data_IF_059810389507
#
_entry.id   IF_059810389507
#
_cell.length_a   1.000
_cell.length_b   1.000
_cell.length_c   1.000
_cell.angle_alpha   90.00
_cell.angle_beta   90.00
_cell.angle_gamma   90.00
#
_symmetry.space_group_name_H-M   'P 1'
#
loop_
_entity.id
_entity.type
_entity.pdbx_description
1 polymer ?
#
# COMPACT_ATOMS: atom_id res chain seq x y z
N UNK A 1 17.75 18.55 -22.14
CA UNK A 1 17.62 16.50 -23.03
C UNK A 1 15.97 16.53 -21.91
N UNK A 2 14.93 16.23 -22.75
CA UNK A 2 13.70 15.34 -21.61
C UNK A 2 14.34 14.10 -21.20
N UNK A 3 14.71 13.29 -22.05
CA UNK A 3 15.57 11.86 -21.71
C UNK A 3 16.00 12.03 -20.54
N UNK A 4 17.65 12.93 -20.81
CA UNK A 4 18.18 12.55 -19.15
C UNK A 4 17.90 13.53 -18.25
N UNK A 5 16.89 14.39 -18.23
CA UNK A 5 16.36 14.83 -16.99
C UNK A 5 15.14 13.18 -16.59
N UNK A 6 14.60 12.52 -17.14
CA UNK A 6 14.04 11.53 -17.05
C UNK A 6 14.87 10.79 -16.20
N UNK A 7 15.95 10.21 -16.79
CA UNK A 7 16.74 9.21 -16.02
C UNK A 7 17.63 9.74 -15.16
N UNK A 8 17.85 11.19 -14.46
CA UNK A 8 18.50 11.58 -13.49
C UNK A 8 17.23 11.14 -12.37
N UNK A 9 15.82 11.83 -12.79
CA UNK A 9 14.69 11.60 -11.67
C UNK A 9 14.62 9.95 -11.34
N UNK A 10 13.99 9.09 -12.21
CA UNK A 10 14.22 7.69 -11.84
C UNK A 10 15.42 7.04 -11.12
N UNK A 11 16.46 7.46 -11.35
CA UNK A 11 17.93 7.04 -10.56
C UNK A 11 17.64 8.00 -8.89
N UNK A 12 17.20 9.16 -9.01
CA UNK A 12 16.99 9.56 -7.33
C UNK A 12 15.99 9.14 -6.74
N UNK A 13 14.69 9.06 -7.53
CA UNK A 13 13.52 8.42 -6.91
C UNK A 13 13.68 7.03 -6.29
N UNK A 14 14.73 6.03 -7.30
CA UNK A 14 14.96 4.81 -6.94
C UNK A 14 15.75 4.53 -5.85
N UNK A 15 16.82 5.37 -5.56
CA UNK A 15 17.97 6.12 -4.49
C UNK A 15 16.96 6.40 -3.40
N UNK A 16 15.96 7.45 -3.54
CA UNK A 16 15.08 7.88 -2.05
C UNK A 16 14.51 6.68 -1.33
N UNK A 17 13.87 5.75 -2.43
CA UNK A 17 12.81 4.22 -1.93
C UNK A 17 13.79 3.37 -1.40
N UNK A 18 14.56 3.39 -1.96
CA UNK A 18 16.14 2.17 -1.66
C UNK A 18 16.24 2.73 -0.19
N UNK A 19 16.58 3.94 0.08
CA UNK A 19 17.12 4.58 1.50
C UNK A 19 15.91 4.29 2.63
N UNK A 20 14.78 4.79 2.10
CA UNK A 20 13.27 4.34 3.06
C UNK A 20 13.24 3.43 3.50
N UNK A 21 13.39 2.21 3.17
CA UNK A 21 13.50 0.97 2.71
C UNK A 21 14.85 0.39 3.62
N UNK A 22 15.83 1.05 3.44
CA UNK A 22 16.99 0.02 4.51
C UNK A 22 16.73 0.99 5.81
N UNK A 23 16.14 2.23 5.96
CA UNK A 23 15.86 3.18 7.02
C UNK A 23 14.09 2.40 8.02
N UNK A 24 13.79 1.88 7.34
CA UNK A 24 12.72 1.11 8.03
C UNK A 24 13.09 -0.05 9.41
N UNK A 25 13.98 -0.71 8.56
CA UNK A 25 14.34 -1.67 9.99
C UNK A 25 14.88 -1.41 10.93
N UNK A 26 15.83 0.08 11.27
CA UNK A 26 16.69 0.25 12.25
C UNK A 26 15.09 1.40 13.03
N UNK A 27 14.77 2.08 12.34
CA UNK A 27 13.44 2.93 12.86
C UNK A 27 12.50 1.58 13.54
N UNK A 28 12.05 0.37 12.98
CA UNK A 28 11.22 -0.34 13.92
C UNK A 28 12.23 -0.89 15.12
N UNK A 29 12.95 -1.12 14.68
CA UNK A 29 13.71 -1.59 16.13
C UNK A 29 14.26 -0.64 17.25
N UNK A 30 14.72 0.23 17.04
CA UNK A 30 14.24 1.40 17.61
C UNK A 30 13.46 1.69 18.30
N UNK A 31 12.09 2.00 17.60
CA UNK A 31 10.85 1.78 17.83
C UNK A 31 10.28 0.50 19.17
N UNK A 32 10.73 -0.26 19.01
CA UNK A 32 10.16 -1.24 19.57
C UNK A 32 11.56 -1.51 20.44
N UNK A 33 12.55 -0.95 20.86
CA UNK A 33 13.06 -0.83 22.11
C UNK A 33 12.91 0.28 22.99
N UNK A 34 12.15 1.44 22.65
CA UNK A 34 11.83 2.29 23.08
C UNK A 34 10.33 2.66 23.90
N UNK A 35 9.14 1.91 22.98
CA UNK A 35 7.83 1.94 23.23
C UNK A 35 7.34 0.29 24.32
N UNK A 36 7.34 0.54 25.41
CA UNK A 36 6.48 -0.86 26.25
C UNK A 36 5.45 -1.33 24.92
N UNK A 37 5.27 -2.77 25.34
CA UNK A 37 4.55 -3.57 24.28
C UNK A 37 3.37 -2.84 23.89
N UNK A 38 2.87 -2.41 25.36
CA UNK A 38 1.24 -1.99 25.68
C UNK A 38 1.13 -0.85 24.94
N UNK A 39 1.96 0.17 25.11
CA UNK A 39 2.22 1.35 24.17
C UNK A 39 2.05 1.66 22.81
N UNK A 40 2.81 0.46 22.20
CA UNK A 40 3.10 0.33 20.90
C UNK A 40 1.89 0.74 20.15
N UNK A 41 0.90 -0.22 20.00
CA UNK A 41 -0.45 0.24 19.18
C UNK A 41 -1.06 1.56 19.42
N UNK A 42 -1.00 2.10 20.43
CA UNK A 42 -1.50 3.37 20.99
C UNK A 42 -0.24 4.78 20.14
N UNK A 43 1.09 4.30 19.77
CA UNK A 43 1.87 5.00 19.28
C UNK A 43 1.87 5.42 17.72
N UNK A 44 1.33 3.26 17.37
CA UNK A 44 1.28 3.71 16.03
C UNK A 44 -0.21 3.89 15.40
N UNK A 45 -1.01 4.17 16.42
CA UNK A 45 -2.59 4.59 15.97
C UNK A 45 -2.58 6.28 15.84
N UNK A 46 -1.77 6.74 17.23
CA UNK A 46 -1.81 8.24 17.28
C UNK A 46 -0.82 8.94 15.81
N UNK A 47 0.45 8.39 15.87
CA UNK A 47 1.20 8.51 14.41
C UNK A 47 0.29 8.24 13.05
N UNK A 48 -0.57 7.48 12.79
CA UNK A 48 -1.05 6.85 11.74
C UNK A 48 -2.50 8.05 11.50
N UNK A 49 -2.82 8.83 12.91
CA UNK A 49 -3.55 9.70 12.62
C UNK A 49 -3.46 11.15 12.38
N UNK A 50 -2.17 11.41 13.05
CA UNK A 50 -1.61 12.44 12.65
C UNK A 50 -1.09 12.76 11.18
N UNK A 51 -0.58 11.56 10.62
CA UNK A 51 -0.14 11.22 9.36
C UNK A 51 -0.99 11.29 8.44
N UNK A 52 -2.56 10.94 8.94
CA UNK A 52 -3.73 11.06 7.82
C UNK A 52 -4.40 12.47 7.98
N UNK A 53 -3.93 12.76 8.99
CA UNK A 53 -4.58 14.68 9.00
C UNK A 53 -3.52 15.44 8.22
N UNK A 54 -2.46 15.26 8.23
CA UNK A 54 -1.04 16.13 7.72
C UNK A 54 -1.34 16.08 6.25
N UNK A 55 -1.31 14.07 5.63
CA UNK A 55 -2.30 14.23 4.65
C UNK A 55 -2.79 14.64 3.65
N UNK A 56 -4.07 15.83 4.48
CA UNK A 56 -5.24 16.23 4.01
C UNK A 56 -4.78 17.53 3.79
N UNK A 57 -4.00 17.65 4.59
CA UNK A 57 -3.02 19.62 4.87
C UNK A 57 -2.50 19.51 3.68
N UNK A 58 -1.56 18.38 3.11
CA UNK A 58 -0.65 18.04 2.33
C UNK A 58 -1.33 18.33 0.81
N UNK A 59 -2.72 17.61 0.58
CA UNK A 59 -3.67 17.63 -0.62
C UNK A 59 -3.74 18.96 -1.11
N UNK A 60 -4.00 19.66 0.39
CA UNK A 60 -4.52 20.76 -0.03
C UNK A 60 -3.58 22.36 -0.84
N UNK A 61 -2.53 22.16 0.16
CA UNK A 61 -1.49 22.54 -0.57
C UNK A 61 -0.75 22.46 -2.13
N UNK A 62 -0.81 21.19 -3.11
CA UNK A 62 -0.67 20.26 -3.76
C UNK A 62 -1.54 20.97 -4.99
N UNK A 63 -3.37 21.16 -4.19
CA UNK A 63 -3.74 21.25 -4.92
C UNK A 63 -3.95 23.05 -5.59
N UNK A 64 -3.24 24.13 -3.94
CA UNK A 64 -3.27 25.02 -4.59
C UNK A 64 -1.98 25.70 -5.46
N UNK A 65 -0.70 25.14 -5.23
CA UNK A 65 0.71 24.97 -5.57
C UNK A 65 0.90 24.84 -7.18
N UNK A 66 -0.57 23.76 -7.72
CA UNK A 66 -0.45 23.39 -9.55
C UNK A 66 -1.81 23.96 -9.69
N UNK A 67 -2.43 24.78 -8.69
CA UNK A 67 -3.55 25.67 -9.44
C UNK A 67 -3.48 26.82 -10.35
N UNK A 68 -3.77 27.20 -11.33
CA UNK A 68 -3.41 28.63 -12.11
C UNK A 68 -3.25 29.86 -11.01
N UNK A 69 -3.92 29.73 -10.04
CA UNK A 69 -4.21 31.11 -9.24
C UNK A 69 -2.49 30.99 -7.93
N UNK A 70 -2.02 30.14 -8.20
CA UNK A 70 -0.16 30.41 -7.98
C UNK A 70 0.96 31.24 -8.56
N UNK A 71 0.23 31.31 -10.06
CA UNK A 71 1.36 32.02 -11.01
C UNK A 71 2.54 31.08 -10.81
N UNK A 72 2.66 29.64 -10.72
CA UNK A 72 3.51 28.55 -10.14
C UNK A 72 3.43 27.73 -11.73
N UNK A 73 4.36 27.90 -12.50
CA UNK A 73 4.17 27.12 -13.90
C UNK A 73 5.32 26.28 -13.87
N UNK A 74 5.19 24.66 -14.64
CA UNK A 74 6.00 24.08 -14.84
C UNK A 74 7.50 24.35 -15.02
N UNK A 75 8.47 24.05 -14.69
CA UNK A 75 8.88 23.00 -13.42
C UNK A 75 8.81 23.36 -12.40
N UNK A 76 8.56 24.82 -12.17
CA UNK A 76 8.55 25.51 -10.88
C UNK A 76 7.92 24.99 -9.29
N UNK A 77 6.50 24.58 -9.81
CA UNK A 77 5.84 24.25 -8.95
C UNK A 77 6.16 23.06 -8.60
N UNK A 78 6.44 21.94 -9.08
CA UNK A 78 6.58 20.43 -8.80
C UNK A 78 8.26 20.90 -8.20
N UNK A 79 8.95 22.03 -8.17
CA UNK A 79 10.32 22.31 -7.41
C UNK A 79 9.73 22.40 -6.23
N UNK A 80 8.89 23.52 -6.09
CA UNK A 80 9.02 24.31 -4.73
C UNK A 80 7.97 22.83 -4.06
N UNK A 81 7.19 21.41 -4.21
CA UNK A 81 6.39 20.83 -3.53
C UNK A 81 7.61 19.75 -2.97
N UNK A 82 8.52 19.44 -4.31
CA UNK A 82 9.68 18.61 -3.61
C UNK A 82 10.54 19.25 -2.59
N UNK A 83 10.92 20.84 -2.74
CA UNK A 83 11.49 21.42 -1.84
C UNK A 83 10.69 21.29 -0.89
N UNK A 84 9.37 21.61 -0.33
CA UNK A 84 8.58 21.41 0.71
C UNK A 84 8.47 20.20 1.55
N UNK A 85 8.50 18.83 0.92
CA UNK A 85 9.02 17.52 1.05
C UNK A 85 10.12 17.42 1.90
N UNK A 86 11.28 17.60 1.13
CA UNK A 86 12.58 17.82 1.51
C UNK A 86 12.53 18.36 2.82
N UNK A 87 12.33 19.36 2.80
CA UNK A 87 11.84 20.23 4.52
C UNK A 87 11.33 19.07 5.64
N UNK A 88 10.27 19.04 5.42
CA UNK A 88 9.25 18.16 6.11
C UNK A 88 10.24 16.63 6.57
N UNK A 89 10.85 15.98 5.76
CA UNK A 89 11.36 14.93 5.88
C UNK A 89 12.73 15.22 6.45
N UNK A 90 13.66 16.10 6.28
CA UNK A 90 15.13 16.36 6.99
C UNK A 90 14.30 16.50 8.77
N UNK A 91 13.47 17.96 8.92
CA UNK A 91 12.85 17.75 10.05
C UNK A 91 12.47 17.01 10.89
N UNK A 92 11.70 15.84 9.89
CA UNK A 92 11.12 14.32 10.64
C UNK A 92 12.58 13.38 11.40
N UNK A 93 13.02 13.51 10.72
CA UNK A 93 14.93 12.32 10.86
C UNK A 93 15.39 13.75 11.91
N UNK A 94 15.52 15.02 11.60
CA UNK A 94 16.45 15.45 12.66
C UNK A 94 15.62 15.22 14.53
N UNK A 95 14.05 15.26 14.24
CA UNK A 95 13.47 15.21 15.30
C UNK A 95 14.21 13.40 15.80
N UNK A 96 13.91 12.49 14.94
CA UNK A 96 13.86 10.98 15.37
C UNK A 96 15.79 10.98 15.71
N UNK A 97 16.96 11.62 15.13
CA UNK A 97 18.09 11.48 15.68
C UNK A 97 18.30 12.37 17.03
N UNK A 98 17.10 12.65 17.64
CA UNK A 98 17.51 13.28 18.98
C UNK A 98 16.85 11.76 20.38
N UNK A 99 16.53 10.84 19.58
CA UNK A 99 15.82 9.66 20.26
C UNK A 99 16.69 9.16 20.74
N UNK A 100 16.68 8.55 22.04
CA UNK A 100 18.40 8.00 22.76
C UNK A 100 17.75 6.28 22.81
N UNK A 101 18.68 5.67 22.46
CA UNK A 101 18.45 4.23 21.73
C UNK A 101 19.16 3.29 23.24
N UNK A 102 18.43 2.59 24.21
CA UNK A 102 18.65 1.45 24.64
C UNK A 102 19.98 0.91 24.52
N UNK A 103 20.96 0.72 24.77
CA UNK A 103 21.94 -0.33 24.50
C UNK A 103 21.69 -1.26 24.92
N UNK A 104 21.22 -2.49 24.17
CA UNK A 104 21.02 -3.63 24.23
C UNK A 104 22.56 -4.79 23.88
N UNK A 105 22.61 -5.52 23.97
CA UNK A 105 23.88 -6.54 23.80
C UNK A 105 23.44 -7.16 22.14
N UNK A 106 24.15 -6.91 21.22
CA UNK A 106 23.78 -7.69 20.21
C UNK A 106 24.17 -8.79 20.38
N UNK A 107 22.73 -10.10 19.80
CA UNK A 107 23.34 -11.31 19.71
C UNK A 107 24.12 -11.82 18.47
N UNK A 108 25.12 -12.51 19.17
CA UNK A 108 26.39 -12.96 18.33
C UNK A 108 26.57 -13.46 17.19
N UNK A 109 25.47 -14.27 16.62
CA UNK A 109 24.75 -14.80 15.84
C UNK A 109 24.34 -14.15 14.49
N UNK A 110 25.57 -13.82 13.76
CA UNK A 110 25.26 -13.55 12.32
C UNK A 110 25.03 -14.58 11.44
N UNK A 111 23.20 -14.52 11.24
CA UNK A 111 22.50 -15.68 10.34
C UNK A 111 23.21 -15.14 8.87
N UNK A 112 23.80 -16.39 7.79
CA UNK A 112 23.87 -15.60 6.73
C UNK A 112 22.51 -15.90 5.90
N UNK A 113 22.67 -14.55 4.90
CA UNK A 113 21.36 -14.37 4.11
C UNK A 113 20.78 -15.64 3.11
N UNK A 114 21.94 -16.60 2.64
CA UNK A 114 21.66 -17.96 2.46
C UNK A 114 20.91 -18.76 3.92
N UNK A 115 21.37 -18.30 5.16
CA UNK A 115 20.24 -19.32 5.87
C UNK A 115 19.35 -18.86 6.41
N UNK A 116 18.83 -17.32 5.97
CA UNK A 116 17.77 -16.52 6.41
C UNK A 116 16.59 -17.31 4.86
N UNK A 117 17.37 -17.23 3.81
CA UNK A 117 16.43 -17.88 2.75
C UNK A 117 15.96 -19.33 2.57
N UNK A 118 17.23 -20.04 3.24
CA UNK A 118 16.71 -21.87 3.36
C UNK A 118 15.71 -22.40 4.48
N UNK A 119 16.30 -20.65 5.64
CA UNK A 119 14.94 -21.50 6.95
C UNK A 119 13.32 -20.84 6.39
N UNK A 120 13.17 -19.32 5.79
CA UNK A 120 12.41 -19.31 5.36
C UNK A 120 11.48 -20.37 3.64
N UNK A 121 12.45 -20.38 3.02
CA UNK A 121 11.85 -22.15 2.01
C UNK A 121 11.41 -23.08 3.24
N UNK A 122 12.30 -23.58 4.14
CA UNK A 122 11.68 -24.49 4.82
C UNK A 122 10.05 -24.00 5.45
N UNK A 123 10.48 -22.93 6.23
CA UNK A 123 8.76 -22.62 6.73
C UNK A 123 7.83 -23.22 5.52
N UNK A 124 7.97 -22.11 4.34
CA UNK A 124 7.10 -22.53 3.39
C UNK A 124 6.86 -24.22 2.73
N UNK A 125 7.54 -24.89 3.10
CA UNK A 125 7.80 -26.25 2.73
C UNK A 125 6.28 -26.84 3.89
N UNK A 126 7.08 -26.71 5.37
CA UNK A 126 6.55 -27.53 6.15
C UNK A 126 5.05 -26.38 6.91
N UNK A 127 5.24 -25.51 6.55
CA UNK A 127 3.83 -24.69 7.09
C UNK A 127 2.76 -24.37 6.06
N UNK A 128 1.77 -25.09 5.84
CA UNK A 128 0.52 -25.07 4.53
C UNK A 128 -0.28 -23.84 4.83
N UNK A 129 -0.59 -23.04 6.16
CA UNK A 129 -1.13 -21.41 6.52
C UNK A 129 -0.47 -20.48 5.76
N UNK A 130 0.84 -20.70 6.29
CA UNK A 130 1.79 -19.64 5.52
C UNK A 130 1.92 -19.69 4.14
N UNK A 131 2.09 -20.54 3.58
CA UNK A 131 2.29 -21.23 2.17
C UNK A 131 1.29 -20.57 1.51
N UNK A 132 -0.19 -20.56 2.03
CA UNK A 132 -1.41 -20.21 1.26
C UNK A 132 -1.56 -18.27 1.78
N UNK A 133 -0.68 -17.84 2.73
CA UNK A 133 -1.09 -16.45 3.19
C UNK A 133 0.01 -16.22 2.14
N UNK A 134 1.28 -16.72 1.40
CA UNK A 134 2.24 -16.20 0.61
C UNK A 134 1.97 -15.95 -1.01
N UNK A 135 0.81 -17.19 -0.99
CA UNK A 135 0.17 -17.57 -2.49
C UNK A 135 -0.67 -16.31 -2.85
N UNK A 136 -1.63 -16.02 -1.93
CA UNK A 136 -2.95 -14.98 -1.63
C UNK A 136 -2.03 -13.38 -1.82
N UNK A 137 -1.25 -13.25 -1.01
CA UNK A 137 -0.11 -12.41 -0.99
C UNK A 137 -0.26 -12.32 -2.91
N UNK A 138 0.92 -12.79 -3.42
CA UNK A 138 1.59 -12.60 -4.55
C UNK A 138 -0.07 -12.91 -5.43
N UNK A 139 -1.49 -13.44 -5.65
CA UNK A 139 -2.77 -12.42 -6.35
C UNK A 139 -2.96 -11.55 -6.33
N UNK A 140 -3.17 -10.92 -4.77
CA UNK A 140 -3.69 -9.77 -4.43
C UNK A 140 -2.25 -8.60 -4.83
N UNK A 141 -1.25 -8.64 -5.45
CA UNK A 141 -0.25 -7.75 -5.39
C UNK A 141 -0.42 -7.65 -6.63
N UNK A 142 -1.05 -8.91 -7.38
CA UNK A 142 -1.11 -8.87 -8.82
C UNK A 142 -2.33 -7.86 -9.52
N UNK A 143 -3.26 -8.34 -8.06
CA UNK A 143 -4.50 -7.68 -8.04
C UNK A 143 -4.31 -6.08 -8.16
N UNK A 144 -3.87 -5.78 -7.78
CA UNK A 144 -3.15 -3.76 -6.94
C UNK A 144 -2.42 -3.50 -8.61
N UNK A 145 -1.88 -4.52 -9.48
CA UNK A 145 -1.28 -3.85 -10.83
C UNK A 145 -1.88 -2.40 -11.59
N UNK A 146 -3.40 -2.52 -11.40
CA UNK A 146 -4.30 -1.61 -11.86
C UNK A 146 -4.47 -0.53 -11.32
N UNK A 147 -3.95 -0.18 -9.92
CA UNK A 147 -4.17 1.52 -9.26
C UNK A 147 -3.50 2.46 -9.56
N UNK A 148 -2.09 2.50 -10.46
CA UNK A 148 -1.57 3.39 -10.73
C UNK A 148 -2.01 3.90 -12.00
N UNK A 149 -2.74 2.93 -13.45
CA UNK A 149 -3.28 3.04 -14.06
C UNK A 149 -4.69 3.77 -13.97
N UNK A 150 -5.78 3.71 -12.99
CA UNK A 150 -7.17 4.41 -12.88
C UNK A 150 -6.64 6.03 -13.40
N UNK A 151 -6.29 6.66 -12.89
CA UNK A 151 -5.86 8.23 -13.22
C UNK A 151 -5.68 8.37 -14.80
N UNK A 152 -4.73 7.74 -15.24
CA UNK A 152 -4.06 8.31 -16.33
C UNK A 152 -5.48 7.47 -17.49
N UNK A 153 -6.49 6.85 -17.39
CA UNK A 153 -7.43 5.78 -17.74
C UNK A 153 -8.25 6.81 -17.83
N UNK A 154 -8.69 7.54 -16.56
CA UNK A 154 -9.78 8.07 -16.30
C UNK A 154 -9.28 9.85 -17.35
N UNK A 155 -8.56 10.22 -17.41
CA UNK A 155 -7.96 11.41 -17.89
C UNK A 155 -7.97 11.15 -19.52
N UNK A 156 -7.27 9.98 -19.87
CA UNK A 156 -6.87 10.19 -21.56
C UNK A 156 -8.06 9.44 -22.51
N UNK A 157 -8.54 8.40 -21.58
CA UNK A 157 -9.62 7.69 -22.14
C UNK A 157 -11.25 7.61 -22.00
N UNK A 158 -11.43 8.11 -20.95
CA UNK A 158 -12.42 8.54 -20.33
C UNK A 158 -13.28 10.23 -20.46
N UNK A 159 -12.19 11.18 -20.93
CA UNK A 159 -11.99 12.26 -21.02
C UNK A 159 -12.86 13.22 -19.87
N UNK A 160 -12.14 12.35 -18.64
CA UNK A 160 -12.23 13.23 -17.44
C UNK A 160 -11.29 14.60 -17.03
N UNK A 161 -11.66 15.64 -16.76
CA UNK A 161 -10.99 17.01 -16.36
C UNK A 161 -9.78 16.03 -15.51
N UNK A 162 -8.83 17.03 -15.62
CA UNK A 162 -7.14 16.95 -14.59
C UNK A 162 -7.60 17.32 -13.50
N UNK A 163 -9.01 18.32 -13.39
CA UNK A 163 -9.28 18.84 -11.66
C UNK A 163 -10.05 17.79 -11.05
N UNK A 164 -10.20 16.45 -11.45
CA UNK A 164 -11.40 15.72 -10.84
C UNK A 164 -10.39 14.72 -10.17
N UNK A 165 -8.90 14.49 -10.69
CA UNK A 165 -8.11 13.92 -10.37
C UNK A 165 -7.90 14.10 -8.52
N UNK A 166 -7.66 15.46 -8.26
CA UNK A 166 -7.13 15.54 -6.97
C UNK A 166 -8.26 15.25 -6.07
N UNK A 167 -9.80 15.01 -6.30
CA UNK A 167 -10.82 14.52 -5.81
C UNK A 167 -11.01 13.40 -5.50
N UNK A 168 -10.58 12.58 -7.04
CA UNK A 168 -10.09 10.67 -6.73
C UNK A 168 -9.47 10.97 -5.86
N UNK A 169 -7.87 11.15 -6.03
CA UNK A 169 -7.09 11.05 -4.74
C UNK A 169 -7.89 10.79 -3.62
N UNK A 170 -8.28 12.08 -3.38
CA UNK A 170 -9.00 12.17 -1.87
C UNK A 170 -9.98 11.25 -1.33
N UNK A 171 -10.74 11.18 -1.86
CA UNK A 171 -11.42 10.22 -1.91
C UNK A 171 -11.30 9.05 -1.72
N UNK A 172 -10.31 8.44 -2.27
CA UNK A 172 -9.36 6.99 -1.55
C UNK A 172 -8.60 7.01 -0.45
N UNK A 173 -7.90 8.67 -0.43
CA UNK A 173 -7.59 9.01 1.59
C UNK A 173 -8.24 8.52 2.37
N UNK A 174 -9.57 9.23 2.19
CA UNK A 174 -10.77 9.38 3.20
C UNK A 174 -11.42 8.06 3.17
N UNK A 175 -11.85 6.92 1.81
CA UNK A 175 -12.44 6.15 2.18
C UNK A 175 -11.41 5.15 2.94
N UNK A 176 -10.04 5.03 2.82
CA UNK A 176 -8.92 4.68 3.43
C UNK A 176 -8.96 4.58 5.20
N UNK A 177 -9.40 5.95 5.53
CA UNK A 177 -8.99 6.27 6.92
C UNK A 177 -10.41 5.81 7.71
N UNK A 178 -11.52 6.10 7.02
CA UNK A 178 -13.19 5.76 7.43
C UNK A 178 -12.79 4.20 7.31
N UNK A 179 -12.17 3.40 6.59
CA UNK A 179 -12.91 1.74 6.62
C UNK A 179 -12.01 1.28 7.60
N UNK A 180 -10.47 2.05 8.31
CA UNK A 180 -10.13 1.35 9.04
C UNK A 180 -10.99 1.36 10.67
N UNK A 181 -11.76 2.47 10.91
CA UNK A 181 -13.13 2.30 11.70
C UNK A 181 -14.11 0.89 11.52
N UNK A 182 -14.56 0.88 10.47
CA UNK A 182 -14.80 -0.74 10.08
C UNK A 182 -14.19 -1.80 10.24
N UNK A 183 -12.70 -1.72 9.79
CA UNK A 183 -12.24 -3.12 10.16
C UNK A 183 -11.76 -3.21 11.32
N UNK A 184 -11.88 -2.04 12.32
CA UNK A 184 -11.15 -2.40 13.90
C UNK A 184 -12.85 -3.10 14.19
N UNK A 185 -13.66 -2.74 14.00
CA UNK A 185 -15.00 -3.38 14.55
C UNK A 185 -15.47 -4.90 13.74
N UNK A 186 -15.06 -5.31 12.81
CA UNK A 186 -14.17 -6.53 12.64
C UNK A 186 -13.41 -7.05 12.78
N UNK A 187 -12.32 -6.66 13.30
CA UNK A 187 -10.85 -7.38 13.70
C UNK A 187 -11.91 -8.22 15.02
N UNK A 188 -12.21 -7.61 16.21
CA UNK A 188 -12.57 -8.40 17.30
C UNK A 188 -12.94 -10.00 16.67
N UNK A 189 -13.34 -10.32 15.41
CA UNK A 189 -13.92 -11.52 15.41
C UNK A 189 -12.50 -12.35 14.48
N UNK A 190 -11.65 -11.85 13.46
CA UNK A 190 -10.93 -12.70 12.48
C UNK A 190 -10.37 -11.65 11.23
N UNK A 191 -8.92 -11.35 11.89
CA UNK A 191 -7.86 -10.96 10.69
C UNK A 191 -8.04 -11.99 9.32
N UNK A 192 -8.33 -13.17 9.11
CA UNK A 192 -8.76 -13.47 7.40
C UNK A 192 -10.07 -12.81 7.26
N UNK A 193 -11.64 -12.42 7.88
CA UNK A 193 -12.37 -11.83 6.94
C UNK A 193 -12.05 -10.73 6.59
N UNK A 194 -11.27 -9.47 7.36
CA UNK A 194 -10.52 -8.52 6.97
C UNK A 194 -9.46 -8.58 6.00
N UNK A 195 -9.04 -9.66 5.75
CA UNK A 195 -8.37 -9.55 4.56
C UNK A 195 -9.20 -10.13 3.35
N UNK A 196 -10.05 -10.83 3.70
CA UNK A 196 -10.94 -11.56 2.47
C UNK A 196 -11.97 -10.13 1.97
N UNK A 197 -12.29 -9.17 2.41
CA UNK A 197 -13.18 -8.12 2.70
C UNK A 197 -12.40 -6.88 1.89
N UNK A 198 -11.33 -6.65 2.54
CA UNK A 198 -9.75 -6.18 1.65
C UNK A 198 -9.81 -6.02 0.58
N UNK A 199 -9.94 -7.92 -0.02
CA UNK A 199 -9.74 -8.31 -1.50
C UNK A 199 -10.89 -8.26 -1.76
N UNK A 200 -12.08 -8.15 -1.69
CA UNK A 200 -13.51 -7.56 -2.22
C UNK A 200 -13.66 -6.64 -2.29
N UNK A 201 -13.40 -5.64 -1.73
CA UNK A 201 -13.34 -4.14 -2.15
C UNK A 201 -12.03 -3.57 -3.04
N UNK A 202 -11.16 -4.30 -3.27
CA UNK A 202 -10.29 -4.18 -4.23
C UNK A 202 -10.47 -4.83 -5.87
N UNK A 203 -10.90 -5.63 -5.63
CA UNK A 203 -11.88 -6.24 -6.94
C UNK A 203 -12.98 -5.74 -7.38
N UNK A 204 -13.76 -4.85 -6.50
CA UNK A 204 -14.68 -3.61 -7.00
C UNK A 204 -13.78 -2.81 -8.22
N UNK A 205 -12.49 -2.33 -7.67
CA UNK A 205 -12.12 -1.22 -8.19
C UNK A 205 -11.36 -1.55 -9.71
N UNK A 206 -10.83 -2.47 -10.26
CA UNK A 206 -10.65 -3.14 -11.69
C UNK A 206 -11.71 -3.42 -12.34
N UNK A 207 -12.90 -4.07 -12.17
CA UNK A 207 -13.94 -4.41 -12.52
C UNK A 207 -14.99 -3.25 -12.88
N UNK A 208 -14.93 -2.02 -12.09
CA UNK A 208 -15.94 -0.70 -12.23
C UNK A 208 -15.44 -0.17 -13.10
N UNK A 209 -13.80 -0.31 -12.96
CA UNK A 209 -12.86 0.97 -14.08
C UNK A 209 -13.11 0.05 -16.00
N UNK A 210 -13.14 -1.12 -16.05
CA UNK A 210 -13.59 -1.65 -16.68
C UNK A 210 -14.57 -1.94 -17.70
N UNK A 211 -15.42 -1.52 -16.98
CA UNK A 211 -17.22 -1.61 -17.08
C UNK A 211 -17.35 -0.13 -17.36
N UNK A 212 -17.02 0.74 -17.18
CA UNK A 212 -16.78 2.67 -17.19
C UNK A 212 -17.29 2.64 -18.32
N UNK A 213 -16.79 2.25 -19.76
CA UNK A 213 -16.52 2.75 -20.54
C UNK A 213 -18.09 2.35 -21.38
N UNK A 214 -18.41 1.47 -20.67
CA UNK A 214 -19.92 0.78 -21.48
C UNK A 214 -21.34 1.40 -21.19
N UNK A 215 -20.86 2.21 -19.70
CA UNK A 215 -22.02 2.92 -19.67
C UNK A 215 -22.38 4.39 -20.10
N UNK A 216 -23.36 4.53 -20.07
CA UNK A 216 -24.00 5.93 -20.65
C UNK A 216 -23.30 7.24 -19.92
N UNK A 217 -23.00 7.82 -20.70
CA UNK A 217 -22.51 9.45 -20.37
C UNK A 217 -23.43 10.08 -19.98
N UNK A 218 -24.34 10.02 -19.11
CA UNK A 218 -25.49 10.75 -18.20
C UNK A 218 -24.92 11.53 -17.43
N UNK A 219 -25.47 13.32 -17.73
CA UNK A 219 -25.02 14.60 -16.92
C UNK A 219 -25.66 13.78 -15.80
N UNK A 220 -24.98 14.26 -14.69
CA UNK A 220 -25.49 14.40 -13.10
C UNK A 220 -25.09 15.29 -12.08
N UNK A 221 -25.60 16.43 -12.96
CA UNK A 221 -25.29 18.08 -12.28
C UNK A 221 -24.06 18.19 -11.39
N UNK A 222 -24.13 18.65 -10.26
CA UNK A 222 -22.68 18.80 -9.37
C UNK A 222 -21.86 17.25 -9.20
N UNK A 223 -22.24 16.12 -9.58
CA UNK A 223 -21.47 15.33 -9.90
C UNK A 223 -20.67 15.25 -11.27
N UNK A 224 -20.92 15.63 -12.11
CA UNK A 224 -20.23 15.89 -13.70
C UNK A 224 -21.11 14.76 -14.44
N UNK A 225 -20.89 13.57 -14.61
CA UNK A 225 -21.02 12.44 -14.88
C UNK A 225 -21.65 11.53 -14.34
N UNK A 226 -22.63 10.23 -14.90
CA UNK A 226 -22.42 9.09 -14.18
C UNK A 226 -21.50 8.48 -14.46
N UNK A 227 -20.50 7.93 -15.24
CA UNK A 227 -19.36 7.62 -15.66
C UNK A 227 -17.96 8.56 -14.84
N UNK A 228 -18.28 9.39 -14.11
CA UNK A 228 -17.49 10.06 -13.40
C UNK A 228 -18.07 9.65 -11.68
N UNK A 229 -19.17 9.85 -11.56
CA UNK A 229 -19.77 9.56 -10.01
C UNK A 229 -19.12 7.84 -9.75
N UNK A 230 -19.83 6.85 -10.75
CA UNK A 230 -18.80 5.49 -10.84
C UNK A 230 -17.37 5.20 -10.53
N UNK A 231 -17.28 6.35 -11.44
CA UNK A 231 -15.28 6.71 -10.43
C UNK A 231 -14.73 6.58 -9.59
N UNK A 232 -15.55 7.85 -8.65
CA UNK A 232 -15.33 7.95 -7.55
C UNK A 232 -15.28 6.54 -6.63
N UNK A 233 -16.52 5.89 -6.86
CA UNK A 233 -16.52 4.17 -6.58
C UNK A 233 -14.91 3.09 -6.56
N UNK A 234 -14.53 3.74 -7.70
CA UNK A 234 -13.50 3.17 -7.96
C UNK A 234 -12.11 3.54 -7.01
N UNK A 235 -12.49 4.19 -6.89
CA UNK A 235 -10.67 4.97 -5.76
C UNK A 235 -11.72 4.78 -4.81
N UNK A 236 -12.94 5.28 -3.94
CA UNK A 236 -13.42 4.53 -2.72
C UNK A 236 -13.03 3.25 -2.02
N UNK A 237 -13.39 1.99 -3.00
CA UNK A 237 -12.88 0.66 -2.78
C UNK A 237 -11.57 0.48 -2.75
N UNK A 238 -10.89 1.26 -3.88
CA UNK A 238 -9.39 0.92 -3.74
C UNK A 238 -8.74 1.39 -2.34
N UNK A 239 -8.97 2.20 -1.89
CA UNK A 239 -8.35 2.39 -0.33
C UNK A 239 -9.03 2.13 0.85
N UNK A 240 -10.34 1.90 0.34
CA UNK A 240 -10.63 0.90 1.59
C UNK A 240 -10.33 -0.55 1.37
N UNK A 241 -10.32 -1.42 0.69
CA UNK A 241 -9.28 -2.15 -0.24
C UNK A 241 -7.64 -2.36 0.32
N UNK A 242 -7.03 -1.54 0.15
CA UNK A 242 -5.58 -1.48 0.32
C UNK A 242 -5.38 -1.19 1.94
N UNK A 243 -6.73 -0.85 2.70
CA UNK A 243 -6.57 -0.10 4.25
C UNK A 243 -6.41 -1.50 4.87
N UNK A 244 -7.88 -2.34 4.20
CA UNK A 244 -8.13 -3.69 5.10
C UNK A 244 -6.51 -4.25 4.78
N UNK A 245 -6.18 -4.85 3.54
CA UNK A 245 -5.18 -5.60 3.54
C UNK A 245 -3.82 -5.65 4.29
N UNK A 246 -3.53 -3.88 4.22
CA UNK A 246 -2.25 -3.76 4.85
C UNK A 246 -2.60 -3.99 6.67
N UNK A 247 -3.69 -4.13 7.08
CA UNK A 247 -4.02 -3.98 8.27
C UNK A 247 -4.00 -5.68 8.66
N UNK A 248 -4.59 -6.49 8.14
CA UNK A 248 -5.01 -7.97 8.09
C UNK A 248 -3.42 -8.46 7.62
N UNK A 249 -3.24 -8.03 6.69
CA UNK A 249 -2.04 -9.26 6.27
C UNK A 249 -0.72 -9.17 7.76
N UNK A 250 -0.48 -8.38 7.94
CA UNK A 250 0.64 -8.17 9.41
C UNK A 250 0.11 -9.41 10.17
N UNK A 251 -1.64 -8.63 10.54
CA UNK A 251 -1.94 -8.74 11.87
C UNK A 251 -1.93 -10.63 12.10
N UNK A 252 -2.52 -10.85 10.64
CA UNK A 252 -2.90 -12.25 10.13
C UNK A 252 -1.66 -13.04 10.06
N UNK A 253 -0.11 -12.80 10.05
CA UNK A 253 0.71 -13.10 9.86
C UNK A 253 1.50 -13.32 11.39
N UNK A 254 0.76 -12.08 12.66
CA UNK A 254 1.38 -12.54 13.68
C UNK A 254 0.61 -13.35 14.44
N UNK A 255 -0.85 -13.91 13.75
CA UNK A 255 -1.29 -14.87 14.38
C UNK A 255 -1.29 -16.10 14.28
N UNK A 256 -0.50 -16.33 12.86
CA UNK A 256 0.05 -17.57 12.21
C UNK A 256 1.53 -17.94 13.22
N UNK A 257 2.54 -17.09 13.25
CA UNK A 257 3.73 -17.11 13.30
C UNK A 257 3.98 -17.27 14.77
N UNK A 258 5.06 -18.63 15.31
CA UNK A 258 4.92 -19.14 16.35
C UNK A 258 6.25 -17.83 17.36
N UNK A 259 5.57 -17.37 18.53
CA UNK A 259 6.52 -16.52 18.84
C UNK A 259 7.79 -16.30 18.61
N UNK A 260 8.52 -17.89 19.14
CA UNK A 260 10.25 -17.75 19.21
C UNK A 260 10.74 -17.64 17.50
N UNK A 261 9.98 -18.22 16.47
CA UNK A 261 10.54 -18.21 15.25
C UNK A 261 9.66 -16.56 14.41
N UNK A 262 9.17 -15.57 15.04
CA UNK A 262 8.35 -15.17 14.07
C UNK A 262 9.07 -13.95 13.59
N UNK A 263 10.18 -13.79 13.53
CA UNK A 263 11.18 -12.88 13.11
C UNK A 263 11.51 -13.40 11.48
N UNK A 264 11.45 -15.29 11.84
CA UNK A 264 11.76 -15.90 10.16
C UNK A 264 10.78 -15.32 9.03
N UNK A 265 9.53 -15.53 10.07
CA UNK A 265 8.13 -15.44 9.26
C UNK A 265 7.79 -14.02 8.84
N UNK A 266 8.16 -13.12 8.90
CA UNK A 266 8.12 -11.71 9.01
C UNK A 266 9.37 -11.33 7.80
N UNK A 267 10.28 -11.70 8.20
CA UNK A 267 11.88 -11.23 7.35
C UNK A 267 11.66 -12.17 5.81
N UNK A 268 10.98 -13.38 5.89
CA UNK A 268 10.96 -14.07 4.53
C UNK A 268 9.65 -13.30 3.58
N UNK A 269 9.22 -13.03 4.07
CA UNK A 269 7.35 -12.74 4.12
C UNK A 269 7.75 -11.40 2.92
N UNK A 270 8.32 -10.53 3.68
CA UNK A 270 9.19 -9.11 3.00
C UNK A 270 10.01 -9.61 2.09
N UNK A 271 11.11 -10.61 2.11
CA UNK A 271 12.01 -11.01 0.68
C UNK A 271 11.41 -11.52 -0.12
N UNK A 272 10.51 -12.35 -0.24
CA UNK A 272 9.06 -12.99 -1.22
C UNK A 272 8.65 -12.03 -1.87
N UNK A 273 8.04 -10.77 -1.22
CA UNK A 273 7.14 -9.98 -1.67
C UNK A 273 8.36 -8.87 -2.36
N UNK A 274 9.12 -8.64 -2.07
CA UNK A 274 10.51 -7.98 -2.85
C UNK A 274 10.10 -8.05 -4.63
N UNK A 275 10.26 -8.71 -4.83
CA UNK A 275 10.03 -9.04 -6.48
C UNK A 275 8.43 -8.14 -7.32
N UNK A 276 7.29 -8.89 -6.72
CA UNK A 276 6.14 -8.60 -6.35
C UNK A 276 6.18 -6.80 -6.48
N UNK A 277 6.49 -5.75 -6.00
CA UNK A 277 7.14 -4.94 -6.18
C UNK A 277 6.82 -3.53 -7.68
N UNK A 278 7.63 -4.72 -8.58
CA UNK A 278 7.65 -4.90 -10.18
C UNK A 278 6.70 -4.98 -11.01
N UNK A 279 5.82 -5.64 -10.18
CA UNK A 279 4.16 -5.96 -10.83
C UNK A 279 3.66 -4.72 -11.64
N UNK A 280 3.24 -3.54 -10.91
CA UNK A 280 2.79 -2.65 -11.50
C UNK A 280 3.97 -1.73 -12.89
N UNK A 281 4.95 -2.17 -12.74
CA UNK A 281 6.03 -1.22 -13.88
C UNK A 281 5.69 -2.64 -14.67
N UNK A 282 5.62 -3.66 -14.99
CA UNK A 282 5.85 -4.96 -15.65
C UNK A 282 3.90 -4.79 -16.36
N UNK A 283 2.97 -4.30 -15.43
CA UNK A 283 1.98 -3.62 -15.94
C UNK A 283 2.20 -2.69 -17.17
N UNK A 284 2.75 -1.81 -16.68
CA UNK A 284 2.99 -0.53 -17.61
C UNK A 284 3.88 -0.55 -18.52
N UNK A 285 4.43 -1.42 -18.71
CA UNK A 285 5.64 -2.00 -19.98
C UNK A 285 4.47 -2.96 -20.78
N UNK A 286 3.24 -3.65 -19.98
CA UNK A 286 2.53 -4.21 -21.02
C UNK A 286 1.51 -3.84 -21.54
N UNK A 287 0.66 -2.52 -20.51
CA UNK A 287 -0.20 -1.73 -21.03
C UNK A 287 -0.02 -1.46 -22.61
N UNK A 288 1.13 -1.10 -23.29
CA UNK A 288 1.34 -0.22 -24.65
C UNK A 288 0.63 -1.91 -25.94
N UNK A 289 0.67 -3.06 -25.24
CA UNK A 289 0.24 -4.31 -25.79
C UNK A 289 -1.39 -4.79 -25.41
N UNK A 290 -1.67 -4.51 -24.54
CA UNK A 290 -3.29 -5.41 -24.22
C UNK A 290 -3.97 -4.18 -24.23
N UNK A 291 -3.58 -2.87 -24.05
CA UNK A 291 -4.49 -1.99 -23.34
C UNK A 291 -4.84 -1.97 -22.23
N UNK A 292 -5.88 -1.05 -21.57
CA UNK A 292 -6.14 -0.75 -20.37
C UNK A 292 -7.13 -1.83 -19.48
N UNK A 293 -8.46 -1.83 -20.47
CA UNK A 293 -9.69 -2.73 -19.92
C UNK A 293 -8.98 -4.33 -20.13
N UNK A 294 -8.48 -4.78 -20.71
CA UNK A 294 -7.90 -6.07 -20.29
C UNK A 294 -7.41 -6.47 -19.01
N UNK A 295 -6.15 -5.23 -18.76
CA UNK A 295 -5.41 -5.54 -18.03
C UNK A 295 -6.43 -5.33 -16.58
N UNK A 296 -7.03 -4.09 -16.03
CA UNK A 296 -7.91 -4.22 -15.34
C UNK A 296 -8.62 -5.77 -15.45
N UNK A 297 -9.19 -6.54 -16.42
CA UNK A 297 -9.97 -7.82 -16.07
C UNK A 297 -8.82 -8.52 -15.78
N UNK A 298 -7.45 -8.52 -15.93
CA UNK A 298 -7.01 -9.78 -15.29
C UNK A 298 -6.39 -9.37 -13.91
N UNK A 299 -6.24 -8.31 -13.63
CA UNK A 299 -6.39 -7.81 -12.71
C UNK A 299 -7.33 -8.15 -11.50
N UNK A 300 -8.60 -8.01 -11.68
CA UNK A 300 -10.07 -8.86 -11.74
C UNK A 300 -9.73 -10.26 -10.91
N UNK A 301 -9.46 -10.85 -12.22
CA UNK A 301 -9.11 -12.32 -12.02
C UNK A 301 -8.11 -12.97 -11.01
N UNK A 302 -6.75 -11.53 -10.87
CA UNK A 302 -6.25 -12.02 -9.87
C UNK A 302 -7.06 -11.70 -8.05
N UNK A 303 -7.22 -11.05 -8.09
CA UNK A 303 -8.29 -10.65 -6.66
C UNK A 303 -8.80 -12.01 -6.88
N UNK A 304 -10.13 -12.25 -7.74
CA UNK A 304 -10.94 -14.02 -7.50
C UNK A 304 -9.92 -14.86 -7.21
N UNK A 305 -8.83 -14.86 -7.19
CA UNK A 305 -7.76 -16.19 -7.06
C UNK A 305 -7.53 -16.11 -5.72
N UNK A 306 -6.72 -14.73 -5.38
CA UNK A 306 -6.74 -13.93 -4.07
C UNK A 306 -8.15 -14.47 -3.05
N UNK A 307 -9.03 -14.45 -3.34
CA UNK A 307 -10.20 -14.12 -2.30
C UNK A 307 -10.35 -15.91 -2.29
N UNK A 308 -10.36 -16.92 -3.06
CA UNK A 308 -10.28 -18.40 -3.58
C UNK A 308 -9.24 -18.79 -2.20
N UNK A 309 -8.14 -18.42 -2.43
CA UNK A 309 -7.06 -18.63 -1.39
C UNK A 309 -6.81 -17.89 -0.33
N UNK A 310 -7.51 -17.01 0.33
CA UNK A 310 -7.66 -16.91 1.40
C UNK A 310 -9.42 -17.45 2.20
N UNK A 311 -9.89 -17.93 1.60
CA UNK A 311 -10.88 -18.49 1.96
C UNK A 311 -10.44 -20.27 2.09
N UNK A 312 -9.29 -20.04 2.47
CA UNK A 312 -8.56 -21.46 2.42
C UNK A 312 -7.49 -21.25 3.75
N UNK A 313 -7.60 -20.49 4.23
CA UNK A 313 -6.96 -20.05 5.17
C UNK A 313 -7.50 -20.25 6.48
N UNK A 314 -6.72 -21.21 7.46
CA UNK A 314 -7.03 -21.75 8.62
C UNK A 314 -7.07 -20.48 9.76
N UNK A 315 -8.66 -20.51 10.83
CA UNK A 315 -8.75 -19.58 12.02
C UNK A 315 -7.71 -19.70 12.83
N UNK A 316 -7.07 -21.13 13.09
CA UNK A 316 -6.80 -21.23 14.17
C UNK A 316 -5.28 -20.55 14.17
N UNK A 317 -5.41 -19.68 15.49
CA UNK A 317 -4.31 -18.80 16.20
C UNK A 317 -3.30 -20.15 16.76
N UNK A 318 -1.97 -19.78 16.60
CA UNK A 318 -1.01 -20.29 17.10
C UNK A 318 -1.56 -20.77 18.42
N UNK A 319 -1.51 -22.06 18.49
CA UNK A 319 -1.19 -22.40 20.22
C UNK A 319 0.07 -22.35 20.07
N UNK A 320 0.21 -21.52 21.38
CA UNK A 320 1.29 -21.39 22.46
C UNK A 320 1.60 -22.85 22.95
N UNK A 321 2.33 -23.78 22.57
CA UNK A 321 2.15 -24.86 22.90
C UNK A 321 3.07 -24.57 24.47
N UNK A 322 2.20 -25.18 25.62
CA UNK A 322 2.27 -24.76 26.87
C UNK A 322 3.59 -25.79 26.72
N UNK A 323 5.23 -25.32 26.55
CA UNK A 323 6.03 -26.08 27.07
C UNK A 323 7.11 -25.21 27.56
#
# INVERSE_FOLDING_TARGET
>A
NPQRLLWVFLVLFGLYWSAGGVSMVPFMDITAKIAPVEQRAKLFGVRRLWGGMLSVLAGFLIRYVLSESSGLTFPTNYGVLFGCATVFVTLGMGAFLRVREPIHPVAKTRNSFSDHLASGVRILRDDRNYRRLLAARTFWSFGMMGIPFYVPYAVSHLGMRESTVGIFLSVSLISGVFSNLLWMRIWTKSSRIILEWGVIFMLLSPLIAALTPTIPNIPLGVFGSLRTALYFVVFAASGAGVAGINLANMTYLLEIAPSRIRPRYVGFMHTFSFPLTLVPALAGAAIHYVSYQPMFLIAGVFCLLAIFTIRGLDENHATDEKE
#
